data_IF_775015036084
#
_entry.id   IF_775015036084
#
_cell.length_a   1.000
_cell.length_b   1.000
_cell.length_c   1.000
_cell.angle_alpha   90.00
_cell.angle_beta   90.00
_cell.angle_gamma   90.00
#
_symmetry.space_group_name_H-M   'P 1'
#
loop_
_entity.id
_entity.type
_entity.pdbx_description
1 polymer ?
#
# COMPACT_ATOMS: atom_id res chain seq x y z
N UNK A 1 -1.16 -1.19 16.86
CA UNK A 1 -2.47 -2.59 16.56
C UNK A 1 -2.52 -2.93 15.26
N UNK A 2 -2.22 -3.99 14.72
CA UNK A 2 -1.81 -4.00 13.33
C UNK A 2 -3.41 -4.15 12.74
N UNK A 3 -3.83 -4.42 11.26
CA UNK A 3 -4.83 -4.53 10.93
C UNK A 3 -4.44 -5.14 9.33
N UNK A 4 -5.58 -5.77 8.86
CA UNK A 4 -5.70 -7.09 7.68
C UNK A 4 -6.21 -6.34 6.66
N UNK A 5 -5.92 -6.56 5.82
CA UNK A 5 -6.72 -6.37 3.92
C UNK A 5 -6.10 -6.94 3.11
N UNK A 6 -7.15 -7.19 2.33
CA UNK A 6 -6.84 -8.06 0.98
C UNK A 6 -6.12 -7.13 -0.36
N UNK A 7 -5.18 -7.63 -1.36
CA UNK A 7 -4.74 -7.21 -1.93
C UNK A 7 -5.83 -7.50 -3.53
N UNK A 8 -5.62 -6.12 -4.29
CA UNK A 8 -5.91 -6.79 -5.54
C UNK A 8 -5.58 -6.03 -6.43
N UNK A 9 -5.34 -6.60 -7.96
CA UNK A 9 -5.14 -6.01 -9.47
C UNK A 9 -3.50 -7.01 -9.01
N UNK A 10 -2.24 -6.70 -10.57
CA UNK A 10 -1.23 -7.01 -10.67
C UNK A 10 -0.42 -6.32 -10.36
N UNK A 11 -0.14 -4.84 -9.77
CA UNK A 11 0.49 -4.24 -9.56
C UNK A 11 1.96 -4.83 -8.84
N UNK A 12 1.90 -6.11 -7.99
CA UNK A 12 3.17 -6.58 -7.48
C UNK A 12 3.47 -7.69 -8.00
N UNK A 13 2.64 -7.74 -9.28
CA UNK A 13 3.13 -9.62 -10.27
C UNK A 13 2.63 -10.55 -8.93
N UNK A 14 3.62 -11.87 -9.44
CA UNK A 14 3.59 -12.84 -8.61
C UNK A 14 4.02 -12.87 -7.35
N UNK A 15 4.63 -11.52 -7.13
CA UNK A 15 5.23 -11.44 -5.80
C UNK A 15 4.44 -11.35 -4.50
N UNK A 16 3.19 -10.58 -5.10
CA UNK A 16 1.83 -10.48 -3.66
C UNK A 16 0.84 -10.48 -4.96
N UNK A 17 0.33 -11.79 -5.02
CA UNK A 17 -0.95 -12.16 -6.21
C UNK A 17 -2.04 -11.26 -5.28
N UNK A 18 -3.00 -11.31 -6.03
CA UNK A 18 -4.53 -11.10 -6.26
C UNK A 18 -5.16 -11.74 -5.21
N UNK A 19 -6.02 -10.57 -4.25
CA UNK A 19 -6.52 -11.57 -3.17
C UNK A 19 -5.58 -12.28 -1.95
N UNK A 20 -4.46 -11.87 -1.95
CA UNK A 20 -3.83 -12.20 -0.70
C UNK A 20 -4.30 -11.24 0.33
N UNK A 21 -4.17 -11.58 1.50
CA UNK A 21 -4.34 -11.23 2.62
C UNK A 21 -3.25 -10.50 3.50
N UNK A 22 -3.04 -9.38 3.83
CA UNK A 22 -1.58 -9.15 4.03
C UNK A 22 -2.27 -8.20 5.46
N UNK A 23 -1.24 -8.22 6.18
CA UNK A 23 -1.33 -7.63 7.57
C UNK A 23 -0.79 -6.49 7.99
N UNK A 24 -0.59 -5.14 7.86
CA UNK A 24 0.29 -4.08 8.05
C UNK A 24 -0.01 -3.67 9.75
N UNK A 25 1.32 -3.12 10.01
CA UNK A 25 1.64 -2.60 11.09
C UNK A 25 2.06 -1.14 11.02
N UNK A 26 0.81 -0.19 11.72
CA UNK A 26 0.97 1.26 11.53
C UNK A 26 2.54 1.84 12.50
N UNK A 27 3.49 1.13 13.02
CA UNK A 27 4.27 1.05 14.48
C UNK A 27 5.79 1.95 13.97
N UNK A 28 6.51 0.86 13.08
CA UNK A 28 7.67 0.04 12.62
C UNK A 28 7.99 1.28 12.36
N UNK A 29 9.56 1.84 11.96
CA UNK A 29 10.10 2.72 11.21
C UNK A 29 9.93 1.72 9.90
N UNK A 30 10.15 2.10 8.35
CA UNK A 30 9.92 1.39 7.20
C UNK A 30 11.86 1.67 6.58
N UNK A 31 12.07 0.71 6.22
CA UNK A 31 13.26 0.64 5.53
C UNK A 31 13.01 0.72 4.04
N UNK A 32 13.88 1.04 3.23
CA UNK A 32 14.01 0.65 1.53
C UNK A 32 13.93 -0.86 1.51
N UNK A 33 13.41 -1.18 0.35
CA UNK A 33 13.10 -2.35 0.18
C UNK A 33 11.84 -3.16 0.68
N UNK A 34 11.36 -2.20 1.91
CA UNK A 34 9.98 -3.53 2.58
C UNK A 34 8.65 -2.83 1.91
N UNK A 35 7.96 -3.61 2.09
CA UNK A 35 6.59 -3.24 1.57
C UNK A 35 5.66 -2.91 2.44
N UNK A 36 5.14 -1.55 1.71
CA UNK A 36 3.73 -0.78 2.80
C UNK A 36 2.61 -0.88 2.08
N UNK A 37 2.12 -0.87 3.05
CA UNK A 37 0.41 0.03 2.68
C UNK A 37 0.55 1.48 2.41
N UNK A 38 0.20 2.02 1.30
CA UNK A 38 -0.25 3.43 1.13
C UNK A 38 -1.71 3.39 0.72
N UNK A 39 -1.99 4.94 1.75
CA UNK A 39 -3.25 4.86 1.07
C UNK A 39 -3.02 6.89 0.70
N UNK A 40 -3.83 7.07 -0.19
CA UNK A 40 -3.83 8.07 -1.31
C UNK A 40 -4.85 8.92 -0.25
N UNK A 41 -4.83 11.08 -0.28
CA UNK A 41 -5.95 11.29 -0.31
C UNK A 41 -6.47 11.45 -1.83
N UNK A 42 -8.15 11.66 -1.62
CA UNK A 42 -8.66 11.89 -2.59
C UNK A 42 -8.57 13.18 -3.23
N UNK A 43 -7.47 14.03 -2.50
CA UNK A 43 -7.22 15.74 -3.19
C UNK A 43 -5.60 16.01 -4.14
N UNK A 44 -5.83 16.81 -4.31
CA UNK A 44 -4.24 17.17 -5.74
C UNK A 44 -3.80 16.29 -6.19
N UNK A 45 -2.69 16.24 -6.68
CA UNK A 45 -2.26 15.92 -7.76
C UNK A 45 -2.13 14.15 -8.31
N UNK A 46 -2.44 13.61 -6.96
CA UNK A 46 -2.74 12.00 -6.88
C UNK A 46 -4.74 11.51 -7.11
N UNK A 47 -5.29 12.57 -6.91
CA UNK A 47 -6.74 12.02 -6.99
C UNK A 47 -7.10 11.11 -8.31
N UNK A 48 -7.00 11.14 -9.21
CA UNK A 48 -7.14 10.44 -10.38
C UNK A 48 -6.65 8.89 -10.25
N UNK A 49 -5.60 8.90 -9.21
CA UNK A 49 -5.03 7.41 -9.21
C UNK A 49 -6.14 7.10 -7.46
N UNK A 50 -6.35 8.16 -6.65
CA UNK A 50 -6.80 7.62 -5.66
C UNK A 50 -8.38 7.41 -5.44
N UNK A 51 -8.58 8.01 -6.77
CA UNK A 51 -10.52 7.47 -7.17
C UNK A 51 -10.20 6.29 -8.23
N UNK A 52 -9.71 5.82 -8.75
CA UNK A 52 -9.35 4.56 -9.13
C UNK A 52 -9.60 3.82 -8.46
N UNK A 53 -9.20 4.05 -6.90
CA UNK A 53 -8.58 3.31 -5.85
C UNK A 53 -10.08 2.90 -5.32
N UNK A 54 -10.55 4.20 -4.87
CA UNK A 54 -12.05 3.99 -4.78
C UNK A 54 -13.30 3.31 -4.93
N UNK A 55 -13.52 3.73 -6.10
CA UNK A 55 -14.09 2.89 -7.16
C UNK A 55 -14.33 1.39 -7.12
N UNK A 56 -13.66 0.41 -6.35
CA UNK A 56 -13.99 -0.77 -6.22
C UNK A 56 -13.73 -0.99 -4.59
N UNK A 57 -13.59 0.12 -3.29
CA UNK A 57 -14.17 -0.44 -1.90
C UNK A 57 -12.22 -0.63 -1.88
N UNK A 58 -11.30 -0.27 -2.48
CA UNK A 58 -9.70 -0.90 -2.23
C UNK A 58 -9.22 0.17 -1.41
N UNK A 59 -8.69 -0.77 -0.46
CA UNK A 59 -7.39 0.42 0.52
C UNK A 59 -6.53 0.30 0.34
N UNK A 60 -6.25 1.55 -0.27
CA UNK A 60 -4.61 1.66 -0.06
C UNK A 60 -3.63 0.84 -1.26
N UNK A 61 -2.60 0.99 -1.99
CA UNK A 61 -1.72 0.32 -2.85
C UNK A 61 -1.19 -0.02 -1.90
N UNK A 62 -0.70 -1.63 -2.04
CA UNK A 62 0.77 -2.11 -1.80
C UNK A 62 1.72 -1.93 -2.86
N UNK A 63 3.00 -1.39 -2.51
CA UNK A 63 3.93 -0.82 -2.76
C UNK A 63 5.55 -1.66 -2.20
N UNK A 64 6.94 -1.35 -2.93
CA UNK A 64 7.54 -1.41 -2.23
C UNK A 64 8.04 -0.19 -1.77
N UNK A 65 8.60 0.39 -1.03
CA UNK A 65 9.32 1.25 -0.27
C UNK A 65 10.49 1.70 -0.89
N UNK A 66 10.50 2.80 -1.45
CA UNK A 66 12.10 2.75 -2.21
C UNK A 66 13.08 3.46 -1.32
N UNK A 67 11.98 4.81 -0.11
CA UNK A 67 13.00 5.64 0.27
C UNK A 67 12.16 6.86 0.37
N UNK A 68 13.41 7.86 0.52
CA UNK A 68 12.65 9.49 0.50
C UNK A 68 13.42 10.50 -0.41
N UNK A 69 12.32 11.42 -0.88
CA UNK A 69 13.25 12.37 -1.48
C UNK A 69 12.65 14.14 -1.53
N UNK A 70 13.28 14.45 -1.49
CA UNK A 70 12.65 16.02 -1.77
C UNK A 70 12.47 16.76 -2.91
N UNK A 71 11.65 17.09 -3.02
CA UNK A 71 10.88 17.62 -4.65
C UNK A 71 11.99 18.99 -4.57
N UNK A 72 11.78 19.90 -5.89
CA UNK A 72 12.39 21.07 -5.98
C UNK A 72 11.79 21.94 -5.47
N UNK A 73 10.62 22.07 -4.91
CA UNK A 73 10.14 22.96 -4.20
C UNK A 73 10.65 22.99 -2.80
N UNK A 74 11.33 21.67 -2.13
CA UNK A 74 11.63 21.47 -0.56
C UNK A 74 10.12 20.91 -0.17
N UNK A 75 9.22 20.31 -1.13
CA UNK A 75 8.73 19.51 -0.03
C UNK A 75 9.23 18.03 0.29
N UNK A 76 8.95 17.15 1.20
CA UNK A 76 9.29 15.53 0.85
C UNK A 76 8.43 14.91 0.69
N UNK A 77 8.66 13.56 0.08
CA UNK A 77 8.17 12.71 -1.17
C UNK A 77 8.96 11.77 -0.73
N UNK A 78 7.87 10.33 -0.57
CA UNK A 78 8.18 9.07 -0.76
C UNK A 78 8.40 8.30 -2.16
N UNK A 79 9.23 7.80 -2.71
CA UNK A 79 9.52 6.87 -3.28
C UNK A 79 8.51 5.37 -3.43
N UNK A 80 7.83 5.12 -4.15
CA UNK A 80 7.19 4.11 -4.11
C UNK A 80 7.19 3.28 -5.07
N UNK A 81 8.05 1.76 -4.93
CA UNK A 81 8.08 0.10 -6.43
C UNK A 81 6.58 -0.05 -6.45
N UNK A 82 6.20 -0.14 -7.76
CA UNK A 82 5.64 -1.19 -8.22
C UNK A 82 6.25 -2.31 -9.39
N UNK A 83 5.86 -3.63 -8.88
CA UNK A 83 7.28 -4.65 -9.80
C UNK A 83 6.14 -4.66 -11.17
N UNK A 84 5.36 -4.98 -11.21
CA UNK A 84 4.61 -5.00 -12.56
C UNK A 84 3.49 -4.22 -12.79
N UNK A 85 3.48 -3.43 -13.72
CA UNK A 85 5.17 -3.49 -14.72
C UNK A 85 6.19 -2.60 -13.73
N UNK A 86 7.30 -2.52 -14.32
CA UNK A 86 8.00 -1.51 -13.47
C UNK A 86 7.94 -0.37 -13.26
N UNK A 87 7.47 0.57 -12.43
CA UNK A 87 7.07 1.68 -12.12
C UNK A 87 7.77 2.63 -10.36
N UNK A 88 8.39 3.69 -10.54
CA UNK A 88 8.50 4.19 -9.53
C UNK A 88 7.45 5.67 -9.49
N UNK A 89 7.22 5.45 -8.55
CA UNK A 89 5.98 6.58 -7.90
C UNK A 89 6.52 7.47 -7.03
N UNK A 90 7.00 9.00 -7.12
CA UNK A 90 6.94 9.60 -6.37
C UNK A 90 5.73 10.12 -5.78
N UNK A 91 5.66 10.18 -4.32
CA UNK A 91 4.10 10.67 -4.00
C UNK A 91 4.78 11.66 -2.43
N UNK A 92 4.24 13.18 -2.93
CA UNK A 92 4.43 13.70 -1.57
C UNK A 92 3.72 13.24 -0.10
N UNK A 93 4.26 13.66 0.70
CA UNK A 93 3.84 13.50 2.20
C UNK A 93 2.30 14.17 2.47
N UNK A 94 2.25 15.34 1.74
CA UNK A 94 1.11 16.22 2.27
C UNK A 94 -0.12 15.59 1.29
N UNK A 95 -0.05 14.53 0.09
CA UNK A 95 -0.64 13.57 -0.35
C UNK A 95 -0.97 12.11 0.03
N UNK A 96 -0.36 11.23 1.27
CA UNK A 96 -0.49 10.10 1.66
C UNK A 96 -1.50 10.41 3.51
N UNK A 97 -2.31 9.87 3.34
CA UNK A 97 -3.26 10.19 4.50
C UNK A 97 -2.58 9.17 5.37
N UNK A 98 -1.98 7.66 4.80
CA UNK A 98 -1.40 7.04 5.99
C UNK A 98 -0.33 5.85 4.89
N UNK A 99 0.85 5.31 5.28
CA UNK A 99 1.93 4.68 5.26
C UNK A 99 2.08 4.12 6.42
N UNK A 100 2.20 2.76 6.19
CA UNK A 100 2.29 1.13 7.03
C UNK A 100 3.30 0.25 6.22
N UNK A 101 3.75 -0.55 7.25
CA UNK A 101 4.46 -1.44 7.05
C UNK A 101 3.98 -2.72 7.07
N UNK A 102 4.07 -3.82 5.90
CA UNK A 102 3.23 -4.76 5.91
C UNK A 102 4.59 -5.54 6.55
N UNK A 103 3.73 -6.81 7.86
CA UNK A 103 4.45 -7.11 8.31
C UNK A 103 3.93 -8.80 8.27
N UNK A 104 2.98 -8.67 7.48
CA UNK A 104 2.77 -10.52 7.38
C UNK A 104 1.71 -10.53 5.81
N UNK A 105 1.93 -11.76 5.39
CA UNK A 105 1.33 -12.49 4.09
C UNK A 105 0.75 -13.58 4.49
N UNK A 106 -0.97 -14.00 4.57
CA UNK A 106 -1.05 -14.96 4.79
C UNK A 106 -1.27 -16.05 3.77
N UNK A 107 -0.75 -16.64 3.20
CA UNK A 107 -1.15 -17.65 1.79
C UNK A 107 -2.73 -17.92 1.83
N UNK A 108 -2.63 -17.95 0.36
CA UNK A 108 -4.12 -18.65 0.30
C UNK A 108 -3.91 -19.77 -0.67
N UNK A 109 -4.51 -20.64 -0.60
CA UNK A 109 -4.26 -22.32 -1.28
C UNK A 109 -3.96 -21.72 -2.89
N UNK A 110 -4.09 -20.59 -3.44
CA UNK A 110 -3.85 -20.61 -4.71
C UNK A 110 -2.66 -19.65 -4.90
N UNK A 111 -1.64 -19.28 -3.58
CA UNK A 111 -0.10 -19.23 -3.86
C UNK A 111 0.39 -20.38 -4.36
N UNK A 112 0.79 -20.43 -5.26
CA UNK A 112 1.62 -21.60 -6.15
C UNK A 112 2.78 -20.85 -5.63
N UNK A 113 3.88 -22.04 -5.85
CA UNK A 113 5.15 -21.32 -5.73
C UNK A 113 5.46 -20.45 -6.73
N UNK A 114 6.18 -20.10 -7.14
CA UNK A 114 6.74 -19.17 -8.11
C UNK A 114 7.43 -19.96 -9.40
N UNK A 115 6.82 -19.46 -10.54
CA UNK A 115 7.61 -20.45 -11.54
C UNK A 115 9.25 -19.51 -11.51
N UNK A 116 10.38 -20.17 -11.96
CA UNK A 116 11.40 -19.89 -12.45
C UNK A 116 11.66 -18.52 -13.33
N UNK A 117 10.45 -18.41 -14.12
CA UNK A 117 10.13 -17.06 -14.64
C UNK A 117 9.68 -15.68 -14.10
N UNK A 118 8.79 -16.23 -13.00
CA UNK A 118 8.38 -14.84 -12.14
C UNK A 118 9.56 -14.92 -11.32
N UNK A 119 10.04 -15.75 -11.17
CA UNK A 119 11.41 -14.83 -9.93
C UNK A 119 12.37 -14.49 -11.10
N UNK A 120 12.83 -14.87 -12.33
CA UNK A 120 13.58 -14.26 -13.07
C UNK A 120 13.09 -12.65 -13.15
N UNK A 121 11.32 -12.55 -13.29
CA UNK A 121 10.96 -11.29 -13.76
C UNK A 121 11.43 -10.42 -12.64
N UNK A 122 10.94 -10.89 -11.16
CA UNK A 122 10.89 -10.21 -10.17
C UNK A 122 12.18 -9.70 -9.87
N UNK A 123 13.41 -10.31 -10.46
CA UNK A 123 14.52 -9.88 -10.01
C UNK A 123 14.85 -8.39 -11.13
N UNK A 124 14.90 -9.09 -12.23
CA UNK A 124 14.75 -7.85 -13.41
C UNK A 124 14.18 -6.96 -12.98
N UNK A 125 12.79 -6.86 -12.33
CA UNK A 125 12.41 -5.40 -11.22
C UNK A 125 13.17 -4.73 -10.51
N UNK A 126 13.47 -5.61 -9.43
CA UNK A 126 14.07 -4.83 -8.53
C UNK A 126 15.48 -4.60 -9.15
N UNK A 127 15.72 -4.95 -9.87
CA UNK A 127 17.79 -4.53 -10.53
C UNK A 127 17.13 -3.15 -11.26
N UNK A 128 15.89 -3.03 -12.17
CA UNK A 128 15.57 -1.67 -12.69
C UNK A 128 15.58 -0.47 -11.52
N UNK A 129 14.45 -0.94 -10.40
CA UNK A 129 14.54 0.28 -9.32
C UNK A 129 15.68 0.36 -8.35
N UNK A 130 16.74 -0.35 -8.76
CA UNK A 130 18.01 -0.40 -7.63
C UNK A 130 18.22 1.29 -7.93
N UNK A 131 18.78 2.06 -9.13
CA UNK A 131 18.86 3.41 -8.97
C UNK A 131 17.53 4.73 -7.76
N UNK A 132 16.83 3.85 -7.32
CA UNK A 132 15.70 4.43 -6.88
C UNK A 132 16.22 4.58 -5.28
N UNK A 133 16.61 3.62 -5.08
CA UNK A 133 16.43 3.63 -3.25
C UNK A 133 17.29 4.97 -2.55
N UNK A 134 16.95 5.80 -2.09
CA UNK A 134 17.25 6.69 -1.82
C UNK A 134 16.81 7.07 -0.14
N UNK A 135 17.67 8.13 0.59
CA UNK A 135 16.71 8.85 1.94
C UNK A 135 16.68 8.18 3.17
N UNK A 136 16.76 6.93 2.70
CA UNK A 136 16.59 6.29 3.91
C UNK A 136 15.48 5.65 4.70
N UNK A 137 15.70 5.22 5.83
CA UNK A 137 14.03 4.81 6.49
C UNK A 137 13.37 6.03 7.04
N UNK A 138 11.95 6.08 7.00
CA UNK A 138 11.22 6.52 7.57
C UNK A 138 10.18 6.48 8.99
N UNK A 139 9.75 7.16 9.91
CA UNK A 139 8.69 6.83 9.99
C UNK A 139 7.17 6.36 9.15
N UNK A 140 6.00 6.01 9.97
CA UNK A 140 4.98 5.86 9.75
C UNK A 140 4.13 6.65 9.43
N UNK A 141 3.36 7.10 8.35
CA UNK A 141 2.30 8.34 8.27
C UNK A 141 0.56 7.99 8.76
N UNK A 142 0.14 8.67 9.66
CA UNK A 142 -1.18 8.47 10.05
C UNK A 142 -1.37 7.35 10.89
N UNK A 143 -1.12 7.07 11.53
CA UNK A 143 -0.57 5.34 12.76
C UNK A 143 -1.86 5.83 13.14
N UNK A 144 -2.50 6.06 13.02
CA UNK A 144 -3.97 6.40 14.14
C UNK A 144 -5.28 5.96 12.70
N UNK A 145 -4.80 5.63 11.40
CA UNK A 145 -5.63 5.52 10.28
C UNK A 145 -5.50 4.10 10.24
N UNK A 146 -7.14 3.61 10.20
CA UNK A 146 -7.85 2.25 10.13
C UNK A 146 -9.01 2.24 8.85
N UNK A 147 -8.68 0.85 7.98
CA UNK A 147 -9.89 0.38 7.31
C UNK A 147 -11.20 0.99 8.14
N UNK A 148 -11.67 1.44 6.95
CA UNK A 148 -13.32 1.70 7.55
C UNK A 148 -14.21 0.01 7.28
N UNK A 149 -14.15 -0.29 8.56
CA UNK A 149 -14.90 -1.32 8.59
C UNK A 149 -16.86 -1.09 8.50
N UNK A 150 -16.89 -1.32 6.80
CA UNK A 150 -18.07 -1.29 6.31
C UNK A 150 -19.70 -2.02 7.05
N UNK A 151 -18.98 -3.74 8.05
CA UNK A 151 -19.98 -4.11 8.47
C UNK A 151 -20.45 -3.38 9.69
N UNK A 152 -19.12 -2.81 10.56
CA UNK A 152 -19.06 -2.52 11.58
C UNK A 152 -19.95 -0.63 11.83
N UNK A 153 -20.20 -0.47 10.84
CA UNK A 153 -21.25 1.17 10.20
C UNK A 153 -22.07 0.87 9.85
N UNK A 154 -22.29 -0.12 9.03
CA UNK A 154 -23.73 -1.18 8.77
C UNK A 154 -24.35 -1.69 10.19
N UNK A 155 -23.95 -2.56 10.97
CA UNK A 155 -24.30 -2.51 12.32
C UNK A 155 -24.67 -1.52 12.86
N UNK A 156 -23.56 -0.75 13.29
CA UNK A 156 -23.96 0.65 14.02
C UNK A 156 -25.10 1.67 13.45
N UNK A 157 -25.53 1.55 12.32
CA UNK A 157 -26.60 2.12 11.52
C UNK A 157 -28.46 1.49 11.58
N UNK A 158 -27.75 -0.10 11.78
CA UNK A 158 -28.80 -1.11 12.06
C UNK A 158 -29.28 -0.89 13.12
N UNK A 159 -28.61 -0.38 14.38
CA UNK A 159 -28.73 -0.24 15.77
C UNK A 159 -29.60 1.02 15.99
N UNK A 160 -28.70 2.23 15.33
CA UNK A 160 -29.53 3.39 15.63
C UNK A 160 -31.01 3.43 15.37
N UNK A 161 -31.22 2.89 14.12
CA UNK A 161 -32.60 2.44 13.57
C UNK A 161 -33.50 1.96 14.36
N UNK A 162 -32.61 0.99 15.51
CA UNK A 162 -33.78 0.01 16.43
C UNK A 162 -34.37 1.28 17.64
N UNK A 163 -33.63 2.06 17.84
CA UNK A 163 -33.67 3.11 19.33
C UNK A 163 -34.90 3.76 18.76
N UNK A 164 -35.16 4.27 17.38
CA UNK A 164 -36.03 5.50 17.49
C UNK A 164 -37.40 4.76 16.93
N UNK A 165 -37.71 3.21 16.92
CA UNK A 165 -38.70 2.54 16.76
C UNK A 165 -39.65 2.29 18.23
#
# INVERSE_FOLDING_TARGET
MTYTFFTEGHCMGGFIPTGAQLEADPTPEIKPGQLVAVVLKETGPMRGLAQSLHGNSWLGVVKMFLGRTTTRAGRKAYMLGQLEPPIVLAVEEAHIAALHLIVGVKETPWMLENTDEQDASLEAAIDLMSPWFCGGATKPIGPDWRPFDIEAFVESVKQLESVDA
#
